data_IF_233512707068
#
_entry.id   IF_233512707068
#
_cell.length_a   1.000
_cell.length_b   1.000
_cell.length_c   1.000
_cell.angle_alpha   90.00
_cell.angle_beta   90.00
_cell.angle_gamma   90.00
#
_symmetry.space_group_name_H-M   'P 1'
#
loop_
_entity.id
_entity.type
_entity.pdbx_description
1 polymer ?
#
# COMPACT_ATOMS: atom_id res chain seq x y z
N UNK A 1 55.39 13.66 9.31
CA UNK A 1 54.75 13.04 9.96
C UNK A 1 53.83 11.48 9.46
N UNK A 2 54.66 10.90 9.44
CA UNK A 2 53.92 9.47 8.77
C UNK A 2 53.08 8.56 9.54
N UNK A 3 51.90 8.57 9.78
CA UNK A 3 51.08 7.19 10.00
C UNK A 3 50.94 6.06 8.39
N UNK A 4 51.51 5.32 9.00
CA UNK A 4 51.09 4.04 7.98
C UNK A 4 50.14 3.67 7.14
N UNK A 5 50.18 2.97 6.14
CA UNK A 5 48.66 2.26 5.89
C UNK A 5 49.46 0.56 5.48
N UNK A 6 47.56 0.02 6.20
CA UNK A 6 47.48 -1.37 6.71
C UNK A 6 47.17 -1.56 5.81
N UNK A 7 47.72 -2.44 4.40
CA UNK A 7 46.94 -3.50 3.51
C UNK A 7 46.79 -4.57 3.86
N UNK A 8 45.95 -5.63 4.23
CA UNK A 8 46.14 -7.07 3.90
C UNK A 8 44.51 -7.63 3.82
N UNK A 9 44.42 -8.00 2.63
CA UNK A 9 44.66 -9.53 1.86
C UNK A 9 43.49 -10.43 2.22
N UNK A 10 43.07 -10.90 0.86
CA UNK A 10 42.46 -11.30 0.78
C UNK A 10 42.22 -12.59 0.92
N UNK A 11 40.97 -13.75 1.32
CA UNK A 11 40.64 -14.92 1.18
C UNK A 11 39.22 -15.46 1.16
N UNK A 12 39.26 -16.29 -0.29
CA UNK A 12 38.05 -16.32 -1.21
C UNK A 12 37.39 -18.18 0.08
N UNK A 13 36.90 -17.90 -0.02
CA UNK A 13 35.80 -20.01 -0.32
C UNK A 13 34.59 -19.66 -0.90
N UNK A 14 34.27 -20.50 -1.63
CA UNK A 14 33.29 -20.70 -2.12
C UNK A 14 32.59 -22.10 -1.53
N UNK A 15 31.19 -21.99 -1.56
CA UNK A 15 30.76 -23.31 -1.42
C UNK A 15 29.28 -23.56 -1.76
N UNK A 16 28.88 -23.71 -2.90
CA UNK A 16 27.37 -24.15 -3.22
C UNK A 16 27.41 -25.53 -3.35
N UNK A 17 26.04 -25.55 -2.08
CA UNK A 17 25.36 -26.95 -1.91
C UNK A 17 23.80 -26.66 -3.17
N UNK A 18 23.30 -27.53 -3.89
CA UNK A 18 22.12 -27.88 -4.52
C UNK A 18 21.83 -28.72 -3.84
N UNK A 19 21.23 -28.54 -3.26
CA UNK A 19 20.01 -30.08 -2.79
C UNK A 19 18.69 -29.89 -3.50
N UNK A 20 18.44 -31.12 -4.53
CA UNK A 20 17.65 -31.66 -5.01
C UNK A 20 16.83 -32.11 -4.53
N UNK A 21 15.22 -32.12 -4.14
CA UNK A 21 14.55 -33.03 -4.16
C UNK A 21 13.46 -33.52 -5.30
N UNK A 22 13.45 -34.94 -5.15
CA UNK A 22 12.61 -35.60 -6.16
C UNK A 22 11.19 -35.38 -5.64
N UNK A 23 10.38 -35.10 -6.91
CA UNK A 23 9.07 -35.59 -7.09
C UNK A 23 8.62 -37.26 -6.47
N UNK A 24 7.67 -36.79 -5.56
CA UNK A 24 6.78 -37.86 -5.11
C UNK A 24 5.39 -37.91 -6.12
N UNK A 25 5.00 -38.60 -6.43
CA UNK A 25 3.58 -38.67 -7.02
C UNK A 25 3.17 -39.91 -6.58
N UNK A 26 2.22 -39.34 -5.75
CA UNK A 26 1.30 -40.41 -5.33
C UNK A 26 -0.01 -40.43 -5.72
N UNK A 27 -0.23 -40.90 -7.28
CA UNK A 27 -1.74 -41.64 -7.33
C UNK A 27 -2.08 -42.81 -7.01
N UNK A 28 -2.62 -43.30 -6.32
CA UNK A 28 -3.79 -44.48 -6.10
C UNK A 28 -5.43 -43.88 -5.72
N UNK A 29 -6.18 -44.20 -6.64
CA UNK A 29 -7.29 -44.07 -6.97
C UNK A 29 -8.06 -45.12 -5.83
N UNK A 30 -8.99 -45.55 -5.34
CA UNK A 30 -10.16 -46.87 -5.04
C UNK A 30 -11.32 -45.66 -5.04
N UNK A 31 -12.02 -44.99 -5.71
CA UNK A 31 -13.59 -45.71 -6.57
C UNK A 31 -14.38 -45.94 -5.33
N UNK A 32 -15.60 -45.49 -6.23
CA UNK A 32 -16.77 -45.26 -6.94
C UNK A 32 -18.36 -44.83 -6.60
N UNK A 33 -18.80 -43.82 -6.89
CA UNK A 33 -20.46 -43.98 -7.56
C UNK A 33 -20.70 -42.80 -8.11
N UNK A 34 -20.40 -42.69 -9.40
CA UNK A 34 -21.69 -43.25 -10.56
C UNK A 34 -23.00 -42.47 -10.09
N UNK A 35 -23.02 -41.42 -10.80
CA UNK A 35 -24.21 -41.42 -12.34
C UNK A 35 -24.08 -40.48 -13.50
N UNK A 36 -24.48 -40.99 -14.62
CA UNK A 36 -23.64 -40.08 -15.92
C UNK A 36 -24.94 -39.19 -16.26
N UNK A 37 -24.04 -38.59 -17.57
CA UNK A 37 -24.49 -36.85 -17.88
C UNK A 37 -25.94 -36.80 -18.59
N UNK A 38 -26.38 -35.57 -18.77
CA UNK A 38 -26.89 -35.48 -20.06
C UNK A 38 -27.06 -34.11 -20.51
N UNK A 39 -27.02 -34.08 -21.65
CA UNK A 39 -26.84 -32.54 -22.19
C UNK A 39 -28.48 -32.13 -22.24
N UNK A 40 -28.17 -30.50 -22.26
CA UNK A 40 -29.10 -29.89 -23.15
C UNK A 40 -28.30 -27.98 -23.85
N UNK A 41 -27.73 -28.36 -24.95
CA UNK A 41 -28.62 -27.89 -26.04
C UNK A 41 -29.09 -26.65 -26.00
N UNK A 42 -29.10 -25.67 -27.07
CA UNK A 42 -29.27 -24.30 -27.30
C UNK A 42 -30.42 -24.56 -27.36
N UNK A 43 -31.76 -23.28 -27.06
CA UNK A 43 -32.49 -22.55 -27.69
C UNK A 43 -32.90 -21.07 -27.61
N UNK A 44 -32.53 -20.60 -28.85
CA UNK A 44 -33.24 -19.42 -29.17
C UNK A 44 -34.81 -19.66 -29.13
N UNK A 45 -35.42 -18.88 -28.82
CA UNK A 45 -36.46 -18.16 -29.62
C UNK A 45 -36.98 -17.27 -29.31
N UNK A 46 -37.62 -15.99 -30.48
CA UNK A 46 -37.70 -14.84 -30.34
C UNK A 46 -39.41 -14.89 -29.88
N UNK A 47 -40.47 -14.18 -29.38
CA UNK A 47 -40.90 -13.24 -30.85
C UNK A 47 -41.75 -12.26 -29.91
N UNK A 48 -41.87 -11.27 -30.57
CA UNK A 48 -43.14 -10.10 -30.90
C UNK A 48 -44.28 -9.60 -29.61
N UNK A 49 -43.89 -8.54 -29.96
CA UNK A 49 -44.61 -6.96 -29.81
C UNK A 49 -46.02 -7.01 -28.77
N UNK A 50 -46.51 -5.99 -28.86
CA UNK A 50 -47.04 -4.42 -28.94
C UNK A 50 -47.16 -3.34 -28.33
N UNK A 51 -46.83 -2.78 -28.66
CA UNK A 51 -47.49 -1.76 -27.81
C UNK A 51 -48.20 -0.67 -26.83
N UNK A 52 -47.84 0.66 -26.55
CA UNK A 52 -48.84 1.59 -26.33
C UNK A 52 -48.07 2.78 -25.82
N UNK A 53 -48.01 4.03 -26.69
CA UNK A 53 -47.49 5.35 -26.57
C UNK A 53 -48.33 5.99 -25.40
N UNK A 54 -47.31 6.64 -24.61
CA UNK A 54 -47.86 8.00 -24.29
C UNK A 54 -48.55 8.46 -22.99
N UNK A 55 -48.06 9.35 -22.34
CA UNK A 55 -48.22 10.23 -21.59
C UNK A 55 -47.38 10.92 -20.41
N UNK A 56 -46.40 11.65 -20.98
CA UNK A 56 -47.27 13.56 -20.50
C UNK A 56 -46.18 13.43 -18.57
N UNK A 57 -45.71 14.56 -18.93
CA UNK A 57 -44.59 15.20 -17.38
C UNK A 57 -45.76 14.80 -16.32
N UNK A 58 -44.84 14.69 -15.23
CA UNK A 58 -45.39 14.95 -13.95
C UNK A 58 -43.99 15.32 -13.40
N UNK A 59 -43.89 16.63 -13.32
CA UNK A 59 -42.34 17.77 -12.48
C UNK A 59 -43.29 16.44 -11.01
N UNK A 60 -42.53 16.07 -10.18
CA UNK A 60 -42.46 16.69 -8.84
C UNK A 60 -40.52 16.41 -8.19
N UNK A 61 -40.06 17.69 -8.02
CA UNK A 61 -39.17 18.13 -7.28
C UNK A 61 -39.15 17.29 -5.11
N UNK A 62 -37.92 16.94 -5.41
CA UNK A 62 -37.81 16.70 -3.91
C UNK A 62 -36.21 16.38 -3.69
N UNK A 63 -35.33 16.87 -4.09
CA UNK A 63 -33.61 16.99 -3.72
C UNK A 63 -33.97 16.20 -2.47
N UNK A 64 -32.71 14.95 -2.19
CA UNK A 64 -32.53 14.66 -1.14
C UNK A 64 -31.34 15.72 -1.48
N UNK A 65 -31.79 16.69 -0.23
CA UNK A 65 -30.50 17.37 0.37
C UNK A 65 -30.40 16.76 1.71
N UNK A 66 -29.26 15.39 1.20
CA UNK A 66 -28.60 14.64 2.13
C UNK A 66 -27.32 15.84 2.48
N UNK A 67 -27.64 16.60 3.49
CA UNK A 67 -26.79 17.70 4.25
C UNK A 67 -26.00 16.35 4.98
N UNK A 68 -24.74 15.88 4.40
CA UNK A 68 -24.07 15.02 4.66
C UNK A 68 -23.22 16.31 5.94
N UNK A 69 -23.37 16.35 6.62
CA UNK A 69 -22.81 17.16 7.71
C UNK A 69 -20.80 16.20 7.47
N UNK A 70 -20.05 16.98 6.12
CA UNK A 70 -18.98 16.54 6.58
C UNK A 70 -18.28 17.21 8.14
N UNK A 71 -18.44 16.33 9.00
CA UNK A 71 -17.11 16.50 10.14
C UNK A 71 -16.01 16.25 9.06
N UNK A 72 -15.74 17.80 9.07
CA UNK A 72 -14.15 18.27 8.54
C UNK A 72 -13.21 17.00 9.21
N UNK A 73 -12.30 16.18 8.62
CA UNK A 73 -11.62 15.47 8.88
C UNK A 73 -10.82 16.24 9.18
N UNK A 74 -10.33 15.87 10.40
CA UNK A 74 -8.95 16.49 11.13
C UNK A 74 -8.24 16.79 10.41
N UNK A 75 -7.05 17.90 10.40
CA UNK A 75 -6.23 18.44 9.53
C UNK A 75 -5.22 17.42 9.75
N UNK A 76 -5.22 16.41 9.05
CA UNK A 76 -3.75 15.41 9.81
C UNK A 76 -2.13 16.37 9.25
N UNK A 77 -1.65 16.24 10.26
CA UNK A 77 -0.20 16.56 9.95
C UNK A 77 0.89 15.80 10.20
N UNK A 78 2.05 15.81 9.56
CA UNK A 78 3.40 15.40 9.83
C UNK A 78 4.86 15.84 9.72
N UNK A 79 5.05 15.98 11.34
CA UNK A 79 6.42 16.59 11.35
C UNK A 79 7.83 15.30 11.30
N UNK A 80 8.63 16.05 11.01
CA UNK A 80 9.89 14.98 10.72
C UNK A 80 11.28 15.60 10.95
N UNK A 81 11.71 14.81 12.02
CA UNK A 81 13.38 15.94 12.13
C UNK A 81 14.17 15.67 11.18
N UNK A 82 14.01 15.08 10.20
CA UNK A 82 14.45 15.14 8.63
C UNK A 82 13.98 15.55 7.57
N UNK A 83 13.75 16.50 6.93
CA UNK A 83 13.19 16.14 5.79
C UNK A 83 14.11 16.47 4.78
N UNK A 84 15.34 17.10 4.99
CA UNK A 84 16.15 17.36 3.50
C UNK A 84 17.73 16.73 3.70
N UNK A 85 18.61 16.38 2.84
CA UNK A 85 19.42 15.87 2.90
C UNK A 85 19.67 14.61 3.48
N UNK A 86 18.43 13.89 3.80
CA UNK A 86 18.64 12.44 4.09
C UNK A 86 19.33 11.37 3.19
N UNK A 87 20.21 10.40 4.29
CA UNK A 87 21.20 9.54 3.53
C UNK A 87 20.35 8.42 3.84
N UNK A 88 20.73 7.23 2.84
CA UNK A 88 20.37 5.84 3.07
C UNK A 88 20.73 5.63 4.50
N UNK A 89 19.91 4.68 4.93
CA UNK A 89 20.07 3.99 6.55
C UNK A 89 19.92 5.59 7.27
N UNK A 90 19.63 6.39 7.56
CA UNK A 90 19.64 7.60 8.32
C UNK A 90 17.89 7.00 8.91
N UNK A 91 18.40 7.23 10.06
CA UNK A 91 16.69 6.83 10.88
C UNK A 91 16.01 8.34 11.26
N UNK A 92 14.73 8.11 10.35
CA UNK A 92 13.77 9.38 10.54
C UNK A 92 12.90 9.47 11.43
N UNK A 93 12.32 10.15 12.49
CA UNK A 93 11.40 10.42 14.14
C UNK A 93 10.18 10.85 13.09
N UNK A 94 9.06 10.34 13.50
CA UNK A 94 8.24 11.22 12.51
C UNK A 94 6.87 11.04 13.31
N UNK A 95 6.60 11.69 13.77
CA UNK A 95 4.87 12.50 14.50
C UNK A 95 4.47 12.95 13.40
N UNK A 96 2.93 12.15 13.83
CA UNK A 96 1.52 12.24 12.78
C UNK A 96 0.53 12.90 13.71
N UNK A 97 -0.50 13.62 13.81
CA UNK A 97 -1.36 14.37 14.65
C UNK A 97 -2.88 14.26 13.39
N UNK A 98 -3.30 13.77 14.17
CA UNK A 98 -5.20 14.20 13.49
C UNK A 98 -5.45 12.91 12.93
N UNK A 99 -4.94 12.02 13.28
CA UNK A 99 -5.38 10.37 12.95
C UNK A 99 -7.13 10.02 13.30
N UNK A 100 -7.47 8.90 12.63
CA UNK A 100 -8.38 8.62 13.63
C UNK A 100 -7.69 6.88 14.19
N UNK A 101 -8.10 6.91 15.45
CA UNK A 101 -7.84 6.20 16.14
C UNK A 101 -8.43 4.48 16.16
N UNK A 102 -9.46 4.75 15.39
CA UNK A 102 -10.42 3.32 14.81
C UNK A 102 -9.50 2.85 13.81
N UNK A 103 -8.97 4.02 13.08
CA UNK A 103 -8.83 3.50 11.35
C UNK A 103 -7.28 2.96 11.07
N UNK A 104 -6.42 2.50 9.94
CA UNK A 104 -5.35 1.84 10.04
C UNK A 104 -4.75 2.83 8.36
N UNK A 105 -3.19 3.34 9.17
CA UNK A 105 -2.83 3.76 7.72
C UNK A 105 -1.56 3.58 7.65
N UNK A 106 -0.62 3.44 6.57
CA UNK A 106 0.16 3.19 5.98
C UNK A 106 1.24 4.63 6.08
N UNK A 107 2.87 4.61 6.45
CA UNK A 107 3.28 5.79 6.00
C UNK A 107 5.13 5.41 5.93
N UNK A 108 5.27 5.53 4.48
CA UNK A 108 6.18 5.39 4.40
C UNK A 108 7.10 6.93 3.49
N UNK A 109 8.36 6.81 2.70
CA UNK A 109 9.00 7.49 1.76
C UNK A 109 8.48 6.88 0.26
N UNK A 110 7.74 7.61 0.02
CA UNK A 110 6.76 7.64 -1.38
C UNK A 110 6.99 8.90 -2.25
N UNK A 111 6.47 7.83 -3.98
CA UNK A 111 6.51 9.21 -4.88
C UNK A 111 5.77 10.24 -4.35
N UNK A 112 6.15 11.38 -4.97
CA UNK A 112 5.28 12.44 -4.83
C UNK A 112 3.74 12.31 -5.59
N UNK A 113 3.57 11.51 -6.70
CA UNK A 113 2.58 11.55 -7.60
C UNK A 113 2.12 9.81 -7.79
N UNK A 114 1.46 9.56 -7.26
CA UNK A 114 0.30 7.81 -7.47
C UNK A 114 0.67 7.86 -9.01
N UNK A 115 1.39 7.05 -9.76
CA UNK A 115 0.70 6.52 -10.95
C UNK A 115 -0.94 6.23 -11.30
N UNK A 116 -1.15 6.71 -12.58
CA UNK A 116 -2.64 7.18 -12.55
C UNK A 116 -2.98 5.40 -12.60
N UNK A 117 -3.76 5.29 -11.50
CA UNK A 117 -4.99 3.89 -11.71
C UNK A 117 -4.12 2.68 -10.60
N UNK A 118 -3.03 3.38 -10.49
CA UNK A 118 -2.34 1.79 -9.08
C UNK A 118 -2.87 2.58 -7.72
N UNK A 119 -3.53 1.31 -7.40
CA UNK A 119 -4.11 1.14 -5.94
C UNK A 119 -3.46 1.62 -5.02
N UNK A 120 -1.94 2.31 -4.73
CA UNK A 120 -1.68 2.32 -3.67
C UNK A 120 -0.11 3.57 -3.99
N UNK A 121 0.47 4.25 -3.63
CA UNK A 121 1.43 4.82 -4.01
C UNK A 121 2.61 4.16 -4.20
N UNK A 122 3.64 4.04 -5.11
CA UNK A 122 5.15 3.66 -5.16
C UNK A 122 6.19 4.01 -3.88
N UNK A 123 6.28 3.17 -3.15
CA UNK A 123 7.29 4.05 -1.84
C UNK A 123 8.29 3.22 -2.44
N UNK A 124 9.45 3.67 -1.27
CA UNK A 124 10.78 3.34 -1.03
C UNK A 124 11.07 2.35 -0.15
N UNK A 125 11.90 1.31 -0.06
CA UNK A 125 12.08 0.60 0.91
C UNK A 125 11.33 -0.81 -0.10
N UNK A 126 11.35 -1.97 1.13
CA UNK A 126 11.11 -2.94 0.11
C UNK A 126 9.36 -3.40 0.35
N UNK A 127 8.54 -3.73 -0.15
CA UNK A 127 7.06 -4.04 0.45
C UNK A 127 6.53 -4.89 1.53
N UNK A 128 6.41 -3.86 2.66
CA UNK A 128 6.22 -5.12 3.81
C UNK A 128 7.50 -4.75 5.05
N UNK A 129 8.58 -4.30 4.48
CA UNK A 129 9.88 -3.61 5.19
C UNK A 129 9.37 -2.95 6.86
N UNK A 130 9.14 -3.15 7.68
CA UNK A 130 8.75 -2.55 8.58
C UNK A 130 9.46 -1.73 9.24
N UNK A 131 10.82 -1.79 8.92
CA UNK A 131 11.92 -1.00 9.30
C UNK A 131 11.12 0.42 8.14
N UNK A 132 11.58 0.62 6.83
CA UNK A 132 11.27 1.32 5.98
C UNK A 132 10.14 2.11 5.69
N UNK A 133 8.72 1.48 6.30
CA UNK A 133 7.37 1.32 6.78
C UNK A 133 7.07 0.88 7.87
N UNK A 134 5.94 2.19 8.23
CA UNK A 134 5.37 1.62 9.59
C UNK A 134 3.95 1.70 8.82
N UNK A 135 3.07 0.84 9.60
CA UNK A 135 1.65 0.53 9.88
C UNK A 135 1.09 1.09 11.02
N UNK A 136 0.18 2.18 11.11
CA UNK A 136 -0.39 3.01 11.95
C UNK A 136 -1.68 2.12 12.50
N UNK A 137 -1.95 1.29 13.70
CA UNK A 137 -2.85 0.54 14.06
C UNK A 137 -3.04 -0.10 14.75
N UNK A 138 -4.02 -0.19 15.81
CA UNK A 138 -3.74 -0.60 17.16
C UNK A 138 -4.09 -2.12 17.72
N UNK A 139 -4.31 -3.05 16.92
CA UNK A 139 -4.16 -4.40 17.12
C UNK A 139 -3.21 -4.58 16.49
N UNK A 140 -2.36 -4.72 15.06
CA UNK A 140 -1.30 -5.13 14.91
C UNK A 140 -0.65 -4.45 13.88
N UNK A 141 -0.85 -3.04 14.20
CA UNK A 141 0.20 -2.32 13.53
C UNK A 141 1.80 -2.01 14.00
N UNK A 142 2.66 -1.79 13.07
CA UNK A 142 3.49 -1.12 13.85
C UNK A 142 4.31 -0.25 14.97
N UNK A 143 3.34 0.77 14.71
CA UNK A 143 3.09 1.87 15.61
C UNK A 143 1.13 2.06 15.94
N UNK A 144 1.70 2.47 17.31
CA UNK A 144 0.12 2.59 17.98
C UNK A 144 -0.57 3.98 17.16
N UNK A 145 -1.56 4.60 17.52
CA UNK A 145 -2.95 5.28 17.60
C UNK A 145 -3.29 5.76 18.61
N UNK A 146 -2.72 6.67 19.46
CA UNK A 146 -2.71 7.10 20.64
C UNK A 146 -4.65 7.80 20.63
N UNK A 147 -5.22 7.52 21.88
CA UNK A 147 -6.24 8.12 21.45
C UNK A 147 -7.21 9.43 21.26
N UNK A 148 -6.02 10.64 20.91
CA UNK A 148 -5.99 11.88 20.55
C UNK A 148 -5.74 12.11 19.46
N UNK A 149 -5.57 11.10 18.78
CA UNK A 149 -5.00 10.77 16.73
C UNK A 149 -3.66 10.92 16.73
N UNK A 150 -2.69 10.82 17.56
CA UNK A 150 -1.61 11.36 17.16
C UNK A 150 -0.71 9.60 17.42
N UNK A 151 0.38 9.67 16.35
CA UNK A 151 0.97 8.01 16.59
C UNK A 151 2.99 8.75 16.39
N UNK A 152 3.56 8.44 16.71
CA UNK A 152 5.02 8.57 16.83
C UNK A 152 5.50 7.10 16.44
N UNK A 153 6.49 6.94 15.56
CA UNK A 153 7.36 6.02 14.83
C UNK A 153 8.46 6.56 14.09
N UNK A 154 9.42 5.91 13.81
CA UNK A 154 10.90 5.61 13.26
C UNK A 154 10.69 5.33 11.75
N UNK A 155 11.03 5.73 10.53
CA UNK A 155 11.65 4.78 9.18
C UNK A 155 12.46 5.11 9.34
N UNK A 156 13.66 4.14 8.40
CA UNK A 156 15.00 3.36 8.28
C UNK A 156 14.47 3.92 6.86
N UNK A 157 15.58 5.27 6.42
CA UNK A 157 15.33 5.74 5.14
C UNK A 157 16.19 5.12 4.26
N UNK A 158 15.09 4.87 2.77
CA UNK A 158 16.01 3.98 1.65
C UNK A 158 15.90 4.71 0.88
N UNK A 159 16.66 5.45 -0.07
CA UNK A 159 16.37 6.15 -1.22
C UNK A 159 15.86 5.39 -2.53
N UNK A 160 15.80 4.19 -2.45
CA UNK A 160 15.29 3.30 -3.48
C UNK A 160 14.22 2.36 -3.05
N UNK A 161 13.25 2.35 -4.37
CA UNK A 161 11.85 1.22 -4.32
C UNK A 161 11.56 0.48 -5.35
N UNK A 162 11.12 -0.32 -5.58
CA UNK A 162 10.25 -0.81 -7.09
C UNK A 162 9.83 0.02 -7.81
N UNK A 163 10.50 0.76 -9.10
CA UNK A 163 9.88 1.57 -9.73
C UNK A 163 10.28 3.24 -9.36
N UNK A 164 10.95 3.88 -8.55
CA UNK A 164 11.48 4.66 -7.83
C UNK A 164 12.65 5.08 -7.62
N UNK A 165 13.29 6.02 -7.45
CA UNK A 165 14.44 7.05 -6.99
C UNK A 165 14.24 8.40 -6.63
N UNK A 166 14.19 8.24 -5.38
CA UNK A 166 14.03 9.49 -4.25
C UNK A 166 15.27 10.30 -4.64
N UNK A 167 16.24 10.04 -5.11
CA UNK A 167 17.75 10.89 -5.68
C UNK A 167 17.56 11.53 -6.93
N UNK A 168 16.47 11.26 -7.56
CA UNK A 168 16.03 11.72 -8.86
C UNK A 168 14.73 12.43 -8.90
N UNK A 169 14.22 11.63 -8.41
CA UNK A 169 12.82 11.83 -8.52
C UNK A 169 12.01 12.38 -7.64
N UNK A 170 11.03 12.64 -7.68
CA UNK A 170 10.18 13.89 -6.30
C UNK A 170 9.47 12.88 -5.72
N UNK A 171 10.31 12.77 -4.30
CA UNK A 171 9.81 11.92 -2.97
C UNK A 171 8.60 12.73 -1.49
N UNK A 172 7.86 12.38 -1.01
CA UNK A 172 7.61 12.49 -0.15
C UNK A 172 7.65 12.14 1.17
N UNK A 173 7.55 11.95 2.62
CA UNK A 173 6.94 11.08 3.48
C UNK A 173 5.62 11.23 3.58
N UNK A 174 4.71 10.30 2.80
CA UNK A 174 3.34 10.61 2.90
C UNK A 174 2.45 9.26 4.02
N UNK A 175 1.67 9.56 4.44
CA UNK A 175 0.37 8.97 5.15
C UNK A 175 -0.96 8.85 3.92
N UNK A 176 -1.30 7.64 4.32
CA UNK A 176 -1.97 6.88 3.34
C UNK A 176 -2.97 6.18 3.85
N UNK A 177 -4.63 5.67 3.89
CA UNK A 177 -5.22 4.89 4.40
C UNK A 177 -4.51 2.88 3.96
N UNK A 178 -4.69 2.70 5.29
CA UNK A 178 -4.89 1.18 4.68
C UNK A 178 -6.06 0.17 4.46
N UNK A 179 -6.53 -0.64 4.01
CA UNK A 179 -8.05 -1.60 3.66
C UNK A 179 -9.11 -0.83 3.87
N UNK A 180 -8.78 -0.27 5.51
CA UNK A 180 -9.79 0.19 6.18
C UNK A 180 -9.93 1.08 5.71
N UNK A 181 -9.25 2.01 5.52
CA UNK A 181 -9.28 3.95 4.94
C UNK A 181 -9.27 4.00 3.53
N UNK A 182 -9.31 2.96 2.80
CA UNK A 182 -9.58 2.85 1.21
C UNK A 182 -7.96 3.18 0.61
N UNK A 183 -6.91 3.17 0.97
CA UNK A 183 -5.65 3.67 0.44
C UNK A 183 -5.92 5.28 0.13
N UNK A 184 -6.59 6.10 0.49
CA UNK A 184 -6.91 7.51 0.27
C UNK A 184 -5.36 8.03 0.93
N UNK A 185 -4.80 8.58 -0.40
CA UNK A 185 -3.94 9.97 0.34
C UNK A 185 -4.29 10.71 1.91
N UNK A 186 -3.54 10.84 2.79
CA UNK A 186 -4.15 11.28 3.90
C UNK A 186 -3.58 12.85 4.19
N UNK A 187 -1.69 12.83 4.64
CA UNK A 187 -0.79 14.05 4.67
C UNK A 187 0.32 13.60 3.86
N UNK A 188 1.17 14.28 3.49
CA UNK A 188 2.37 14.44 3.12
C UNK A 188 3.29 15.30 2.92
N UNK A 189 4.58 15.49 3.30
CA UNK A 189 5.08 16.14 3.75
C UNK A 189 6.69 16.33 2.66
N UNK A 190 7.23 17.23 1.71
CA UNK A 190 7.97 16.56 0.18
C UNK A 190 9.39 16.45 1.36
N UNK A 191 10.20 15.42 0.54
CA UNK A 191 11.63 14.85 0.98
C UNK A 191 12.32 14.99 0.47
N UNK A 192 13.95 15.04 0.69
CA UNK A 192 14.96 15.17 -0.70
C UNK A 192 16.38 14.30 0.28
N UNK A 193 16.85 13.39 -0.56
CA UNK A 193 17.88 12.75 -0.19
C UNK A 193 19.42 13.70 -0.57
N UNK A 194 20.37 13.41 0.27
CA UNK A 194 21.69 13.63 0.12
C UNK A 194 22.17 12.96 -1.18
N UNK A 195 22.25 13.66 -2.42
CA UNK A 195 23.40 12.90 -3.71
C UNK A 195 24.61 13.08 -3.94
#
# INVERSE_FOLDING_TARGET
MSRLFTARTAAFAAASLILIAPLAACSNSETESTTDPSEVDASISEMSESVSEGIAEMQSELSPTTSSTATAAPDVKITVDKAEGIKAGDTLTVEVTGLNPEAGYYSAICAAQTPGGAPVPVCTGEMGDVESQAWLQNERGTAKIAEDGTASFTLTANPTGEGIDCTTDECVLKVFGDHSEGFKDVAEVPVTFAS
#
